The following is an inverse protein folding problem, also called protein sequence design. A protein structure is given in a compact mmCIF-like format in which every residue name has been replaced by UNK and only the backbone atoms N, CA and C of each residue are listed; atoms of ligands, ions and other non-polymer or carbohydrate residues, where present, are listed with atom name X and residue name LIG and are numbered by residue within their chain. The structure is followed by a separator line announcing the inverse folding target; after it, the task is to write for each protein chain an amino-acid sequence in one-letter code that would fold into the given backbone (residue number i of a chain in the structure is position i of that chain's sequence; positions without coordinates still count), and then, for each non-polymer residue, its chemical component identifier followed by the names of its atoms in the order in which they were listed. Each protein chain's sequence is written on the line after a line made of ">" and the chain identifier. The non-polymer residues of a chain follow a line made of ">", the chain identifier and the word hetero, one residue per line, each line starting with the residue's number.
data_IF_854524903179
#
_entry.id   IF_854524903179
#
_cell.length_a   1.000
_cell.length_b   1.000
_cell.length_c   1.000
_cell.angle_alpha   90.00
_cell.angle_beta   90.00
_cell.angle_gamma   90.00
#
_symmetry.space_group_name_H-M   'P 1'
#
loop_
_entity.id
_entity.type
_entity.pdbx_description
1 polymer ?
#
# COMPACT_ATOMS: atom_id res chain seq x y z
N UNK A 1 -32.89 -67.82 32.58
CA UNK A 1 -31.55 -66.98 32.04
C UNK A 1 -32.46 -66.51 30.66
N UNK A 2 -31.59 -65.30 30.29
CA UNK A 2 -31.99 -64.79 29.12
C UNK A 2 -33.04 -64.03 29.26
N UNK A 3 -32.88 -62.31 28.56
CA UNK A 3 -31.69 -61.28 28.29
C UNK A 3 -33.04 -60.25 28.58
N UNK A 4 -33.18 -58.96 29.36
CA UNK A 4 -33.46 -57.47 28.80
C UNK A 4 -33.00 -57.16 28.23
N UNK A 5 -33.91 -57.01 27.22
CA UNK A 5 -33.44 -56.34 25.70
C UNK A 5 -33.51 -54.57 26.10
N UNK A 6 -32.20 -53.42 26.27
CA UNK A 6 -32.09 -52.56 26.63
C UNK A 6 -32.52 -51.97 25.36
N UNK A 7 -33.03 -50.98 24.81
CA UNK A 7 -33.20 -50.26 23.82
C UNK A 7 -32.38 -49.06 24.19
N UNK A 8 -31.27 -49.42 23.80
CA UNK A 8 -30.09 -47.56 24.15
C UNK A 8 -30.67 -46.92 22.46
N UNK A 9 -31.47 -45.93 22.82
CA UNK A 9 -31.94 -44.80 21.57
C UNK A 9 -30.56 -43.90 21.35
N UNK A 10 -29.50 -44.22 20.60
CA UNK A 10 -28.51 -43.44 20.55
C UNK A 10 -29.43 -41.88 19.32
N UNK A 11 -29.14 -41.36 20.30
CA UNK A 11 -29.49 -39.28 20.33
C UNK A 11 -28.25 -39.59 19.49
N UNK A 12 -27.71 -39.27 18.06
CA UNK A 12 -26.83 -38.45 17.10
C UNK A 12 -26.98 -37.22 17.34
N UNK A 13 -26.28 -36.90 18.18
CA UNK A 13 -25.95 -35.40 17.84
C UNK A 13 -25.61 -35.19 16.63
N UNK A 14 -26.10 -34.26 15.68
CA UNK A 14 -25.72 -33.89 14.46
C UNK A 14 -24.60 -32.69 14.67
N UNK A 15 -23.47 -32.64 14.48
CA UNK A 15 -22.64 -32.10 14.45
C UNK A 15 -22.72 -31.17 13.37
N UNK A 16 -23.56 -30.01 13.33
CA UNK A 16 -23.45 -28.69 12.36
C UNK A 16 -22.45 -28.93 12.20
N UNK A 17 -21.36 -28.85 11.33
CA UNK A 17 -20.64 -28.57 10.55
C UNK A 17 -20.91 -26.95 9.92
N UNK A 18 -20.67 -25.69 11.15
CA UNK A 18 -20.90 -24.60 10.19
C UNK A 18 -19.79 -24.46 8.97
N UNK A 19 -20.39 -24.60 7.57
CA UNK A 19 -19.77 -24.09 6.66
C UNK A 19 -19.10 -23.05 6.60
N UNK A 20 -17.63 -22.27 7.02
CA UNK A 20 -17.47 -21.00 6.96
C UNK A 20 -18.42 -20.84 5.44
N UNK A 21 -18.92 -19.68 5.40
CA UNK A 21 -18.87 -19.26 4.09
C UNK A 21 -17.68 -18.61 3.81
N UNK A 22 -17.07 -18.83 2.02
CA UNK A 22 -16.02 -18.11 1.55
C UNK A 22 -16.11 -16.74 1.92
N UNK A 23 -14.70 -16.08 2.68
CA UNK A 23 -14.57 -15.16 2.50
C UNK A 23 -14.60 -14.63 1.33
N UNK A 24 -15.70 -13.60 0.72
CA UNK A 24 -15.87 -12.51 -0.52
C UNK A 24 -14.78 -12.20 -0.95
N UNK A 25 -14.46 -12.72 -2.11
CA UNK A 25 -12.75 -12.09 -2.97
C UNK A 25 -12.91 -10.48 -3.13
N UNK A 26 -11.51 -9.96 -2.98
CA UNK A 26 -11.92 -8.36 -2.90
C UNK A 26 -11.43 -7.98 -4.30
N UNK A 27 -12.26 -6.87 -4.48
CA UNK A 27 -12.62 -6.38 -5.44
C UNK A 27 -10.94 -5.80 -6.30
N UNK A 28 -10.58 -5.89 -7.95
CA UNK A 28 -9.64 -5.27 -8.32
C UNK A 28 -10.24 -4.78 -9.56
N UNK A 29 -10.38 -3.42 -8.89
CA UNK A 29 -10.70 -1.99 -9.70
C UNK A 29 -10.00 -0.87 -9.95
N UNK A 30 -10.80 0.22 -10.06
CA UNK A 30 -10.01 1.32 -10.31
C UNK A 30 -9.41 2.19 -8.84
N UNK A 31 -10.26 1.49 -7.89
CA UNK A 31 -9.88 2.24 -6.49
C UNK A 31 -10.62 3.79 -6.88
N UNK A 32 -12.01 3.65 -7.02
CA UNK A 32 -12.22 5.34 -7.11
C UNK A 32 -12.20 6.00 -5.82
N UNK A 33 -12.22 5.49 -4.62
CA UNK A 33 -11.91 5.61 -2.99
C UNK A 33 -10.74 6.41 -2.81
N UNK A 34 -10.01 5.76 -3.56
CA UNK A 34 -8.34 6.04 -3.42
C UNK A 34 -8.46 7.81 -2.92
N UNK A 35 -6.85 7.78 -2.16
CA UNK A 35 -6.26 8.59 -1.77
C UNK A 35 -5.33 8.66 -3.19
N UNK A 36 -5.40 9.32 -3.95
CA UNK A 36 -4.58 9.21 -4.92
C UNK A 36 -3.63 10.38 -5.77
N UNK A 37 -3.60 11.63 -4.76
CA UNK A 37 -3.51 12.84 -5.18
C UNK A 37 -1.27 12.44 -5.55
N UNK A 38 -1.49 13.01 -6.68
CA UNK A 38 0.19 12.78 -7.68
C UNK A 38 0.67 14.68 -7.49
N UNK A 39 0.67 15.44 -6.67
CA UNK A 39 0.84 16.90 -6.65
C UNK A 39 1.76 16.99 -8.00
N UNK A 40 1.23 16.89 -9.11
CA UNK A 40 2.18 16.97 -10.48
C UNK A 40 2.40 18.37 -10.49
N UNK A 41 1.87 19.71 -10.26
CA UNK A 41 2.12 20.90 -10.10
C UNK A 41 1.91 21.98 -9.19
N UNK A 42 1.75 21.15 -7.97
CA UNK A 42 1.98 21.57 -6.55
C UNK A 42 2.97 21.22 -5.45
N UNK A 43 3.92 20.31 -5.80
CA UNK A 43 4.99 19.80 -5.18
C UNK A 43 5.52 21.04 -4.18
N UNK A 44 5.88 21.86 -4.76
CA UNK A 44 6.49 23.43 -3.60
C UNK A 44 5.73 23.87 -3.03
N UNK A 45 4.16 24.31 -2.90
CA UNK A 45 3.19 24.43 -2.18
C UNK A 45 3.05 23.22 -1.41
N UNK A 46 2.45 22.05 -1.91
CA UNK A 46 2.32 21.09 -0.41
C UNK A 46 3.64 20.72 0.25
N UNK A 47 4.78 21.16 0.04
CA UNK A 47 5.79 20.68 0.75
C UNK A 47 5.80 21.69 2.22
N UNK A 48 5.58 22.80 1.37
CA UNK A 48 5.90 24.58 2.54
C UNK A 48 4.20 23.99 3.83
N UNK A 49 3.13 23.20 3.42
CA UNK A 49 1.94 23.73 3.88
C UNK A 49 2.15 22.01 4.97
N UNK A 50 3.03 21.12 4.06
CA UNK A 50 3.29 19.67 5.14
C UNK A 50 4.60 20.30 6.27
N UNK A 51 5.24 20.98 5.92
CA UNK A 51 6.32 21.42 6.69
C UNK A 51 6.29 22.50 7.94
N UNK A 52 4.96 23.28 7.70
CA UNK A 52 4.49 24.10 8.51
C UNK A 52 3.23 24.14 9.07
N UNK A 53 2.85 23.10 9.14
CA UNK A 53 1.27 22.85 9.43
C UNK A 53 0.97 21.43 9.84
N UNK A 54 0.82 20.48 8.17
CA UNK A 54 0.47 18.74 8.25
C UNK A 54 1.36 18.08 9.48
N UNK A 55 2.39 18.05 9.36
CA UNK A 55 3.39 16.95 9.93
C UNK A 55 2.85 17.45 11.51
N UNK A 56 3.26 18.86 11.83
CA UNK A 56 2.98 18.98 13.22
C UNK A 56 1.57 18.88 14.00
N UNK A 57 1.05 18.79 13.30
CA UNK A 57 -0.65 18.64 13.34
C UNK A 57 -1.04 17.14 13.72
N UNK A 58 -0.51 16.40 12.53
CA UNK A 58 -0.86 14.79 12.65
C UNK A 58 0.03 14.15 13.66
N UNK A 59 1.10 14.19 13.79
CA UNK A 59 2.24 14.43 14.94
C UNK A 59 1.07 14.33 16.65
N UNK A 60 0.45 15.16 16.42
CA UNK A 60 -0.12 15.85 17.94
C UNK A 60 -1.25 15.41 17.71
N UNK A 61 -1.99 14.70 17.02
CA UNK A 61 -3.10 14.31 16.88
C UNK A 61 -3.13 12.79 16.43
N UNK A 62 -2.29 12.00 16.38
CA UNK A 62 -1.68 10.46 16.66
C UNK A 62 -0.74 10.41 16.97
N UNK A 63 -0.66 9.71 18.33
CA UNK A 63 -0.07 9.18 19.02
C UNK A 63 1.25 8.01 18.33
N UNK A 64 0.90 7.44 17.93
CA UNK A 64 1.34 6.07 16.77
C UNK A 64 2.15 6.39 15.83
N UNK A 65 1.30 7.85 15.24
CA UNK A 65 2.20 8.46 13.96
C UNK A 65 3.37 9.51 14.75
N UNK A 66 2.98 9.83 16.11
CA UNK A 66 4.34 10.70 16.96
C UNK A 66 5.15 9.86 17.14
N UNK A 67 4.66 8.88 17.15
CA UNK A 67 6.02 7.60 18.08
C UNK A 67 6.70 7.37 16.68
N UNK A 68 6.11 6.39 15.82
CA UNK A 68 7.00 6.43 14.93
C UNK A 68 7.74 7.14 14.13
N UNK A 69 7.66 8.64 13.70
CA UNK A 69 8.09 9.25 13.15
C UNK A 69 9.27 9.74 14.68
N UNK A 70 9.16 9.56 14.96
CA UNK A 70 10.64 10.03 16.07
C UNK A 70 11.41 9.03 16.06
N UNK A 71 11.30 7.49 16.47
CA UNK A 71 11.86 6.67 16.01
C UNK A 71 12.86 6.97 14.96
N UNK A 72 11.71 6.61 13.64
CA UNK A 72 12.37 7.01 12.39
C UNK A 72 13.53 8.50 12.03
N UNK A 73 13.14 9.47 12.63
CA UNK A 73 14.06 10.02 12.91
C UNK A 73 15.48 10.02 13.80
N UNK A 74 15.50 9.48 15.01
CA UNK A 74 16.51 9.00 15.70
C UNK A 74 17.09 7.91 14.74
N UNK A 75 16.92 6.95 14.15
CA UNK A 75 17.02 5.76 12.83
C UNK A 75 17.66 6.52 11.70
N UNK A 76 17.30 7.88 11.71
CA UNK A 76 18.48 8.49 10.36
C UNK A 76 19.53 9.37 11.03
N UNK A 77 19.61 9.45 12.18
CA UNK A 77 20.39 10.66 12.68
C UNK A 77 21.61 10.10 11.99
N UNK A 78 22.20 11.10 11.22
CA UNK A 78 23.67 10.73 11.10
C UNK A 78 23.70 10.25 9.53
N UNK A 79 22.56 10.16 8.69
CA UNK A 79 22.34 9.58 7.14
C UNK A 79 22.26 10.39 6.11
N UNK A 80 22.86 10.22 4.80
CA UNK A 80 22.81 11.16 3.81
C UNK A 80 21.44 10.87 3.17
N UNK A 81 20.75 11.75 3.37
CA UNK A 81 18.96 10.94 2.15
C UNK A 81 19.17 10.88 0.91
N UNK A 82 20.35 11.16 0.38
CA UNK A 82 20.64 10.20 -0.89
C UNK A 82 20.63 11.53 -1.73
N UNK A 83 20.71 11.37 -3.02
CA UNK A 83 20.28 13.04 -4.40
C UNK A 83 18.95 13.17 -4.45
N UNK A 84 18.82 14.22 -4.13
CA UNK A 84 17.29 14.49 -4.69
C UNK A 84 16.31 14.44 -3.27
N UNK A 85 16.65 13.24 -2.48
CA UNK A 85 15.50 13.14 -1.07
C UNK A 85 16.74 14.51 0.12
N UNK A 86 15.25 14.66 0.65
CA UNK A 86 15.41 15.11 1.60
C UNK A 86 15.36 14.76 3.36
N UNK A 87 16.05 15.22 4.35
CA UNK A 87 15.64 14.05 5.68
C UNK A 87 13.88 13.49 5.89
N UNK A 88 12.90 14.92 5.86
CA UNK A 88 11.33 14.25 6.04
C UNK A 88 11.31 12.92 5.04
N UNK A 89 12.19 13.38 3.39
CA UNK A 89 11.69 11.99 2.75
C UNK A 89 12.30 10.39 3.61
N UNK A 90 13.45 10.60 3.98
CA UNK A 90 14.13 9.22 4.76
C UNK A 90 13.71 8.94 5.70
N UNK A 91 13.27 10.23 6.74
CA UNK A 91 12.33 9.89 7.86
C UNK A 91 10.80 9.32 7.46
N UNK A 92 9.96 9.74 6.13
CA UNK A 92 8.86 8.89 6.03
C UNK A 92 9.22 7.70 4.94
N UNK A 93 10.24 7.16 4.27
CA UNK A 93 9.83 6.12 3.98
C UNK A 93 10.43 4.79 4.63
N UNK A 94 11.21 5.58 6.08
CA UNK A 94 11.04 5.00 7.49
C UNK A 94 10.35 4.20 8.45
N UNK A 95 9.11 5.56 8.08
CA UNK A 95 7.80 5.52 8.96
C UNK A 95 7.29 4.12 8.04
N UNK A 96 7.39 4.75 7.04
CA UNK A 96 6.30 3.79 5.89
C UNK A 96 6.36 1.84 6.78
N UNK A 97 7.62 1.93 5.86
CA UNK A 97 8.72 0.29 6.20
C UNK A 97 9.03 -0.26 7.75
N UNK A 98 9.02 0.95 8.97
CA UNK A 98 9.18 0.11 10.18
C UNK A 98 8.03 -0.36 10.75
N UNK A 99 8.38 -1.42 11.51
CA UNK A 99 6.83 -2.10 12.16
C UNK A 99 6.95 -1.73 12.98
N UNK A 100 7.68 -0.67 13.69
CA UNK A 100 6.95 -0.29 15.31
C UNK A 100 6.84 1.05 15.66
N UNK A 101 5.79 2.10 16.24
CA UNK A 101 4.67 1.06 15.45
C UNK A 101 4.57 0.93 14.21
N UNK A 102 3.50 -0.03 14.05
CA UNK A 102 2.67 -0.34 12.31
C UNK A 102 2.21 0.66 11.84
N UNK A 103 3.17 1.26 11.06
CA UNK A 103 2.18 2.75 10.77
C UNK A 103 1.54 2.47 9.13
N UNK A 104 2.26 1.25 8.48
CA UNK A 104 1.97 1.48 7.02
C UNK A 104 0.56 0.52 7.06
N UNK A 105 -0.02 -0.55 8.12
CA UNK A 105 -1.53 -1.09 7.58
C UNK A 105 -2.52 0.43 8.21
N UNK A 106 -2.06 1.40 9.08
CA UNK A 106 -3.61 2.18 9.38
C UNK A 106 -3.55 3.40 8.54
N UNK A 107 -2.15 3.77 7.62
CA UNK A 107 -2.13 4.23 6.68
C UNK A 107 -2.61 3.77 5.07
N UNK A 108 -2.24 2.72 5.15
CA UNK A 108 -2.87 2.06 3.91
C UNK A 108 -4.16 2.21 3.80
N UNK A 109 -5.02 1.58 4.63
CA UNK A 109 -6.55 1.55 5.02
C UNK A 109 -7.31 3.19 4.71
N UNK A 110 -6.51 4.09 5.81
CA UNK A 110 -6.69 5.47 5.48
C UNK A 110 -6.78 5.53 4.00
N UNK A 111 -5.67 5.45 3.22
CA UNK A 111 -5.32 5.66 1.79
C UNK A 111 -6.75 5.45 0.55
N UNK A 112 -6.65 4.24 1.24
CA UNK A 112 -7.58 3.22 0.15
C UNK A 112 -9.08 4.06 0.34
N UNK A 113 -9.83 3.80 1.17
CA UNK A 113 -11.05 5.19 1.42
C UNK A 113 -11.09 6.01 1.87
N UNK A 114 -9.63 6.95 2.06
CA UNK A 114 -9.86 8.07 2.25
C UNK A 114 -10.24 9.45 1.20
N UNK A 115 -10.86 9.08 0.27
CA UNK A 115 -10.57 10.53 -0.62
C UNK A 115 -12.09 11.48 -0.35
N UNK A 116 -13.26 10.67 0.14
CA UNK A 116 -14.30 11.40 0.37
C UNK A 116 -14.38 12.51 1.93
N UNK A 117 -13.05 12.17 2.46
CA UNK A 117 -12.04 12.58 3.59
C UNK A 117 -10.72 13.27 3.51
N UNK A 118 -10.61 13.53 2.34
CA UNK A 118 -8.93 14.00 1.91
C UNK A 118 -9.16 15.36 2.26
N UNK A 119 -10.12 16.02 2.39
CA UNK A 119 -9.93 17.86 2.19
C UNK A 119 -10.33 18.11 4.04
N UNK A 120 -10.50 17.29 4.88
CA UNK A 120 -10.76 17.02 6.32
C UNK A 120 -10.39 16.29 7.41
N UNK A 121 -11.14 15.04 7.39
CA UNK A 121 -10.38 14.32 8.16
C UNK A 121 -9.59 13.26 7.89
N UNK A 122 -8.67 13.64 6.99
CA UNK A 122 -7.19 12.58 6.50
C UNK A 122 -6.44 13.10 7.70
N UNK A 123 -5.68 11.89 8.55
CA UNK A 123 -4.73 12.63 9.23
C UNK A 123 -3.54 11.95 9.33
N UNK A 124 -3.05 11.70 7.30
CA UNK A 124 -1.95 11.42 6.73
C UNK A 124 -1.13 11.70 5.65
N UNK A 125 -1.82 13.10 5.63
CA UNK A 125 -1.15 14.14 4.56
C UNK A 125 0.08 14.32 4.66
N UNK A 126 1.12 14.34 5.55
CA UNK A 126 2.19 14.41 5.59
C UNK A 126 3.16 13.39 4.97
N UNK A 127 2.49 12.40 5.60
CA UNK A 127 3.24 10.88 4.83
C UNK A 127 2.52 10.73 4.03
N UNK A 128 1.73 10.74 2.89
CA UNK A 128 1.40 10.70 1.50
C UNK A 128 2.18 11.19 0.86
N UNK A 129 1.85 12.76 1.13
CA UNK A 129 3.05 14.02 0.34
C UNK A 129 4.18 13.32 0.14
N UNK A 130 4.91 13.11 1.35
CA UNK A 130 6.25 12.98 1.46
C UNK A 130 7.35 11.78 1.21
N UNK A 131 5.79 10.51 0.85
CA UNK A 131 6.23 9.34 0.16
C UNK A 131 5.77 9.70 -1.47
N UNK A 132 4.87 10.04 -1.62
CA UNK A 132 4.47 10.42 -2.92
C UNK A 132 5.81 10.94 -3.46
N UNK A 133 6.47 12.05 -2.84
CA UNK A 133 7.39 12.97 -3.63
C UNK A 133 8.90 12.29 -3.72
N UNK A 134 8.87 11.57 -2.38
CA UNK A 134 10.64 10.93 -2.14
C UNK A 134 10.36 9.70 -3.71
N UNK A 135 9.02 8.68 -4.09
CA UNK A 135 9.02 7.79 -4.66
C UNK A 135 9.27 8.25 -6.24
N UNK A 136 9.05 10.02 -6.56
CA UNK A 136 9.43 10.83 -7.95
C UNK A 136 10.96 10.58 -7.82
N UNK A 137 11.72 11.62 -6.85
CA UNK A 137 12.82 11.58 -6.75
C UNK A 137 13.45 10.52 -7.12
N UNK A 138 13.15 9.46 -6.17
CA UNK A 138 13.96 7.74 -6.44
C UNK A 138 13.98 7.22 -7.90
N UNK A 139 12.63 7.08 -8.74
CA UNK A 139 12.29 7.04 -9.86
C UNK A 139 13.29 7.91 -10.95
N UNK A 140 13.37 9.35 -10.84
CA UNK A 140 14.35 10.20 -11.28
C UNK A 140 16.10 10.12 -11.29
N UNK A 141 16.56 9.12 -9.67
CA UNK A 141 17.51 8.53 -10.26
C UNK A 141 18.09 7.61 -10.41
N UNK A 142 16.91 6.42 -10.43
CA UNK A 142 17.02 4.93 -11.34
C UNK A 142 17.08 5.70 -12.61
N UNK A 143 16.83 4.72 -13.63
CA UNK A 143 17.56 4.47 -14.87
C UNK A 143 15.99 5.05 -15.59
N UNK A 144 15.74 6.15 -16.58
CA UNK A 144 14.86 7.22 -16.75
C UNK A 144 14.03 6.33 -18.01
N UNK A 145 12.64 6.16 -17.56
CA UNK A 145 12.11 5.50 -18.44
C UNK A 145 12.00 3.77 -18.39
N UNK A 146 12.55 3.24 -17.59
CA UNK A 146 12.49 2.03 -17.21
C UNK A 146 11.69 1.51 -16.62
N UNK A 147 10.83 0.50 -16.49
CA UNK A 147 9.99 -0.21 -15.79
C UNK A 147 10.76 -1.76 -14.76
N UNK A 148 10.15 -2.26 -14.11
CA UNK A 148 10.26 -3.13 -13.48
C UNK A 148 10.05 -3.91 -13.14
N UNK A 149 10.25 -5.11 -12.78
CA UNK A 149 9.28 -6.41 -12.42
C UNK A 149 9.40 -6.46 -10.94
N UNK A 150 8.73 -6.63 -10.22
CA UNK A 150 8.30 -6.86 -8.97
C UNK A 150 7.20 -7.88 -8.55
N UNK A 151 7.29 -8.50 -7.41
CA UNK A 151 6.33 -9.20 -6.72
C UNK A 151 5.76 -8.94 -5.68
N UNK A 152 4.42 -9.45 -5.30
CA UNK A 152 3.92 -8.80 -4.13
C UNK A 152 3.06 -10.42 -3.33
N UNK A 153 3.07 -10.30 -2.38
CA UNK A 153 2.40 -12.21 -2.06
C UNK A 153 1.26 -11.60 -0.93
N UNK A 154 0.40 -11.92 -0.73
CA UNK A 154 -0.84 -11.68 -0.07
C UNK A 154 -1.55 -13.06 0.30
N UNK A 155 -1.97 -12.86 1.51
CA UNK A 155 -3.13 -14.23 2.32
C UNK A 155 -4.67 -13.78 1.86
N UNK A 156 -5.12 -12.58 0.70
CA UNK A 156 -6.55 -12.41 0.71
C UNK A 156 -6.48 -13.25 -0.82
N UNK A 157 -7.58 -13.45 -1.07
CA UNK A 157 -8.63 -13.54 -2.63
C UNK A 157 -8.88 -12.54 -3.07
N UNK A 158 -8.86 -12.27 -4.32
CA UNK A 158 -9.42 -11.08 -5.43
C UNK A 158 -9.79 -11.70 -6.35
N UNK A 159 -10.66 -10.74 -7.39
CA UNK A 159 -11.86 -11.41 -8.32
C UNK A 159 -10.71 -11.75 -9.50
N UNK A 160 -11.31 -12.41 -9.74
CA UNK A 160 -10.62 -13.45 -11.26
C UNK A 160 -11.08 -12.95 -12.75
N UNK A 161 -12.38 -12.21 -12.81
CA UNK A 161 -13.19 -12.33 -13.99
C UNK A 161 -12.36 -10.59 -14.56
N UNK A 162 -11.32 -10.44 -14.59
CA UNK A 162 -10.48 -9.05 -14.21
C UNK A 162 -9.65 -8.91 -15.25
N UNK A 163 -9.00 -10.33 -15.94
CA UNK A 163 -8.14 -9.96 -17.12
C UNK A 163 -8.75 -9.49 -18.31
N UNK A 164 -7.72 -8.61 -18.86
CA UNK A 164 -7.79 -7.36 -19.73
C UNK A 164 -8.28 -6.40 -19.34
N UNK A 165 -8.82 -5.84 -18.01
CA UNK A 165 -9.03 -4.26 -16.96
C UNK A 165 -7.89 -3.76 -16.44
N UNK A 166 -8.20 -2.62 -16.61
CA UNK A 166 -7.52 -1.92 -15.75
C UNK A 166 -7.88 -1.87 -14.03
N UNK A 167 -6.56 -1.66 -13.33
CA UNK A 167 -6.93 -1.39 -12.18
C UNK A 167 -5.96 -0.71 -11.25
N UNK A 168 -6.51 -0.08 -10.03
CA UNK A 168 -4.94 0.22 -9.22
C UNK A 168 -5.04 -0.58 -7.45
N UNK A 169 -4.24 -0.22 -7.12
CA UNK A 169 -4.39 -1.03 -5.85
C UNK A 169 -4.86 -0.05 -5.20
N UNK A 170 -4.95 1.26 -4.70
CA UNK A 170 -5.93 2.12 -4.59
C UNK A 170 -5.38 2.68 -3.29
N UNK A 171 -4.05 2.08 -2.87
CA UNK A 171 -3.07 2.32 -1.46
C UNK A 171 -1.71 2.17 -2.05
N UNK A 172 -0.69 2.95 -1.44
CA UNK A 172 0.76 2.88 -1.47
C UNK A 172 0.58 1.15 -1.90
N UNK A 173 1.35 0.25 -2.51
CA UNK A 173 1.77 -0.77 -2.52
C UNK A 173 3.32 -1.42 -2.19
N UNK A 174 3.18 -2.15 -1.30
CA UNK A 174 5.11 -2.61 -0.86
C UNK A 174 5.09 -3.93 -2.21
N UNK A 175 6.47 -4.44 -2.97
CA UNK A 175 6.35 -5.49 -3.51
C UNK A 175 7.88 -5.26 -3.53
N UNK A 176 8.38 -7.06 -3.52
CA UNK A 176 10.02 -6.96 -4.15
C UNK A 176 10.57 -6.88 -5.31
N UNK A 177 11.66 -7.42 -5.42
CA UNK A 177 12.38 -7.65 -6.52
C UNK A 177 13.15 -8.81 -6.53
N UNK A 178 12.10 -9.51 -5.23
CA UNK A 178 12.96 -10.97 -5.03
C UNK A 178 11.75 -11.46 -4.78
N UNK A 179 11.28 -11.93 -5.99
CA UNK A 179 9.97 -13.17 -5.97
C UNK A 179 10.08 -14.39 -4.79
N UNK A 180 11.03 -15.09 -4.37
CA UNK A 180 11.32 -15.68 -3.67
C UNK A 180 11.27 -15.44 -2.08
N UNK A 181 11.24 -14.24 -2.09
CA UNK A 181 11.38 -13.36 -0.55
C UNK A 181 10.10 -13.73 -0.22
N UNK A 182 9.75 -12.75 1.20
CA UNK A 182 8.47 -12.41 1.39
C UNK A 182 7.45 -13.66 1.32
N UNK A 183 7.52 -14.85 1.74
CA UNK A 183 6.43 -16.17 1.94
C UNK A 183 6.18 -16.03 2.91
N UNK A 184 6.54 -14.94 4.18
CA UNK A 184 5.66 -14.64 5.61
C UNK A 184 4.31 -13.72 4.92
N UNK A 185 4.36 -13.25 4.05
CA UNK A 185 3.14 -12.59 3.42
C UNK A 185 1.90 -13.36 2.92
N UNK A 186 2.00 -14.59 2.82
CA UNK A 186 1.05 -15.29 2.58
C UNK A 186 1.51 -15.89 1.06
N UNK A 187 0.38 -17.00 0.35
CA UNK A 187 0.42 -17.53 -0.91
C UNK A 187 -0.71 -17.88 -1.43
N UNK A 188 -1.48 -17.00 -1.20
CA UNK A 188 -3.58 -17.14 -1.80
C UNK A 188 -3.27 -16.41 -2.69
N UNK A 189 -2.64 -14.73 -2.57
CA UNK A 189 -3.02 -14.06 -4.07
C UNK A 189 -1.73 -13.69 -4.41
N UNK A 190 -1.01 -13.69 -5.64
CA UNK A 190 0.13 -13.27 -5.82
C UNK A 190 0.08 -12.17 -7.15
N UNK A 191 1.13 -11.21 -7.07
CA UNK A 191 1.06 -10.06 -8.33
C UNK A 191 2.69 -10.31 -8.66
N UNK A 192 3.11 -10.48 -10.14
CA UNK A 192 4.20 -10.18 -10.87
C UNK A 192 3.36 -8.82 -11.67
N UNK A 193 4.12 -7.90 -11.23
CA UNK A 193 3.71 -6.34 -11.06
C UNK A 193 5.18 -5.95 -12.31
N UNK A 194 4.56 -5.44 -13.35
CA UNK A 194 5.74 -4.16 -13.92
C UNK A 194 5.44 -3.37 -14.00
N UNK A 195 5.92 -2.20 -13.07
CA UNK A 195 6.01 -1.35 -12.80
C UNK A 195 6.57 0.10 -13.19
N UNK A 196 6.03 1.02 -13.64
CA UNK A 196 7.07 1.76 -14.32
C UNK A 196 6.85 3.67 -13.24
N UNK A 197 6.16 3.56 -12.08
CA UNK A 197 6.01 4.87 -11.33
C UNK A 197 6.81 3.81 -9.92
N UNK A 198 6.57 2.77 -9.74
CA UNK A 198 7.32 1.94 -8.46
C UNK A 198 8.85 2.74 -7.70
N UNK A 199 9.47 2.86 -7.20
CA UNK A 199 10.99 3.21 -6.90
C UNK A 199 11.20 1.91 -5.68
N UNK A 200 12.48 1.37 -5.96
CA UNK A 200 13.19 0.72 -5.09
C UNK A 200 13.81 1.24 -4.15
N UNK A 201 13.36 1.25 -2.74
CA UNK A 201 13.66 1.70 -1.30
C UNK A 201 15.22 1.79 -0.99
N UNK A 202 15.99 0.66 -1.31
CA UNK A 202 16.92 0.44 -0.78
C UNK A 202 17.40 0.75 0.35
N UNK A 203 18.15 1.12 0.77
CA UNK A 203 18.83 1.16 2.48
C UNK A 203 18.09 2.61 3.04
N UNK A 204 16.89 2.75 2.69
CA UNK A 204 15.88 3.62 3.07
C UNK A 204 14.97 2.99 4.01
N UNK A 205 14.54 1.36 3.16
CA UNK A 205 13.68 0.97 3.56
C UNK A 205 14.65 0.14 4.92
N UNK A 206 13.84 -0.21 6.31
CA UNK A 206 14.13 -0.99 7.44
C UNK A 206 14.76 -2.20 7.28
N UNK A 207 14.03 -2.84 6.00
CA UNK A 207 14.45 -4.25 5.95
C UNK A 207 14.92 -4.12 4.53
N UNK A 208 16.01 -3.89 4.63
CA UNK A 208 16.68 -3.68 3.11
C UNK A 208 16.89 -5.28 2.51
N UNK A 209 17.06 -6.32 3.26
CA UNK A 209 16.83 -7.61 2.76
C UNK A 209 15.37 -8.16 1.80
N UNK A 210 14.38 -7.14 1.82
CA UNK A 210 13.15 -7.05 0.92
C UNK A 210 13.45 -6.88 -0.41
N UNK A 211 14.40 -5.85 -0.51
CA UNK A 211 14.26 -5.64 -1.70
C UNK A 211 13.06 -4.58 -2.31
N UNK A 212 12.59 -4.02 -1.01
CA UNK A 212 11.21 -3.46 -1.26
C UNK A 212 11.36 -2.34 -2.11
N UNK A 213 10.66 -2.76 -3.50
CA UNK A 213 10.01 -1.42 -4.87
C UNK A 213 8.59 -1.00 -4.00
N UNK A 214 8.59 0.33 -3.69
CA UNK A 214 7.02 0.98 -3.28
C UNK A 214 6.34 1.44 -4.59
N UNK A 215 5.16 1.05 -4.90
CA UNK A 215 4.12 1.38 -5.92
C UNK A 215 3.56 2.83 -5.24
N UNK A 216 3.29 3.60 -6.11
CA UNK A 216 2.09 4.78 -5.53
C UNK A 216 1.11 4.67 -6.04
N UNK A 217 -0.04 5.19 -5.22
CA UNK A 217 -1.42 4.55 -5.46
C UNK A 217 -2.11 5.23 -6.50
N UNK A 218 -1.30 6.02 -7.73
CA UNK A 218 -2.22 6.81 -8.68
C UNK A 218 -1.55 5.80 -9.83
N UNK A 219 -1.19 4.84 -9.77
CA UNK A 219 -0.50 3.87 -10.79
C UNK A 219 -1.66 3.16 -11.48
N UNK A 220 -1.93 3.31 -12.76
CA UNK A 220 -2.32 2.24 -13.44
C UNK A 220 -2.19 0.58 -13.66
N UNK A 221 -2.40 -0.27 -13.69
CA UNK A 221 -1.97 -2.04 -14.51
C UNK A 221 -3.48 -2.47 -14.66
N UNK A 222 -3.11 -3.41 -16.22
CA UNK A 222 -3.59 -3.96 -16.96
C UNK A 222 -3.26 -5.07 -16.46
N UNK A 223 -4.59 -5.73 -16.14
CA UNK A 223 -4.24 -7.57 -15.90
C UNK A 223 -4.18 -7.94 -17.01
N UNK A 224 -2.90 -8.66 -17.47
CA UNK A 224 -2.19 -9.43 -18.73
C UNK A 224 -2.93 -10.86 -18.15
N UNK A 225 -2.62 -11.91 -17.02
CA UNK A 225 -3.11 -12.76 -17.20
C UNK A 225 -3.23 -13.25 -15.87
N UNK A 226 -4.14 -14.16 -15.48
CA UNK A 226 -4.13 -15.01 -14.50
C UNK A 226 -4.18 -16.36 -14.30
N UNK A 227 -3.02 -16.57 -13.81
CA UNK A 227 -2.69 -18.68 -13.88
C UNK A 227 -3.99 -18.94 -12.29
N UNK A 228 -4.05 -19.98 -12.22
CA UNK A 228 -4.59 -20.54 -10.93
C UNK A 228 -4.52 -22.18 -10.83
N UNK A 229 -4.07 -22.63 -9.84
CA UNK A 229 -3.85 -24.32 -9.06
C UNK A 229 -3.08 -24.48 -10.30
N UNK A 230 -1.76 -24.46 -10.64
CA UNK A 230 -0.82 -25.02 -11.52
C UNK A 230 -0.19 -25.88 -10.49
N UNK A 231 0.29 -26.93 -10.49
CA UNK A 231 1.28 -28.02 -9.64
C UNK A 231 2.19 -27.00 -9.69
N UNK A 232 2.96 -26.83 -8.71
CA UNK A 232 4.08 -25.98 -8.61
C UNK A 232 4.43 -24.53 -8.78
N UNK A 233 2.93 -24.09 -9.02
CA UNK A 233 3.30 -22.40 -8.41
C UNK A 233 3.30 -21.63 -7.56
N UNK A 234 4.03 -20.42 -7.39
CA UNK A 234 4.30 -19.84 -5.89
C UNK A 234 3.53 -19.34 -4.97
N UNK A 235 2.04 -19.33 -5.78
CA UNK A 235 0.91 -19.16 -4.83
C UNK A 235 -0.33 -19.84 -5.83
N UNK A 236 -1.28 -20.07 -5.04
CA UNK A 236 -3.03 -20.67 -5.10
C UNK A 236 -3.06 -19.65 -6.47
N UNK A 237 -3.23 -18.74 -6.75
CA UNK A 237 -3.49 -17.79 -7.39
C UNK A 237 -2.74 -16.24 -8.22
N UNK A 238 -2.29 -16.37 -9.26
CA UNK A 238 -0.90 -15.32 -9.51
C UNK A 238 -1.43 -14.36 -10.90
N UNK A 239 -1.30 -13.49 -10.55
CA UNK A 239 -1.80 -12.37 -11.18
C UNK A 239 -0.52 -11.91 -12.02
N UNK A 240 -0.61 -11.44 -13.32
CA UNK A 240 0.28 -10.76 -14.34
C UNK A 240 0.05 -9.72 -14.47
N UNK A 241 0.72 -8.18 -13.82
CA UNK A 241 0.13 -6.83 -14.19
C UNK A 241 0.92 -6.11 -15.13
N UNK A 242 0.72 -5.13 -16.09
CA UNK A 242 1.86 -4.71 -16.84
C UNK A 242 1.02 -3.08 -16.46
N UNK A 243 2.09 -1.89 -16.44
CA UNK A 243 1.75 -0.50 -16.24
C UNK A 243 1.41 0.02 -17.50
N UNK A 244 0.20 0.81 -17.75
CA UNK A 244 -0.35 1.36 -18.10
C UNK A 244 -0.42 3.11 -18.31
N UNK A 245 0.39 3.41 -17.45
CA UNK A 245 0.44 4.92 -16.99
C UNK A 245 -0.07 5.59 -15.54
N UNK A 246 -0.71 6.83 -15.23
CA UNK A 246 -1.03 7.02 -14.47
C UNK A 246 -2.66 7.71 -14.67
N UNK A 247 -3.13 7.61 -13.20
CA UNK A 247 -4.73 8.44 -13.12
C UNK A 247 -4.50 9.21 -11.61
N UNK A 248 -4.95 10.31 -11.45
CA UNK A 248 -5.23 11.05 -10.14
C UNK A 248 -6.14 11.74 -10.21
N UNK A 249 -7.48 11.51 -8.93
CA UNK A 249 -8.72 12.11 -9.08
C UNK A 249 -8.73 13.25 -7.97
N UNK A 250 -7.34 13.49 -7.04
CA UNK A 250 -7.32 14.53 -6.53
C UNK A 250 -5.85 14.93 -6.53
N UNK A 251 -5.53 14.77 -8.11
CA UNK A 251 -4.32 15.76 -8.39
C UNK A 251 -4.14 17.37 -7.72
N UNK A 252 -3.66 17.42 -7.11
CA UNK A 252 -3.30 19.17 -6.33
C UNK A 252 -4.78 19.38 -5.69
N UNK A 253 -5.79 18.43 -5.07
CA UNK A 253 -6.91 19.16 -4.85
C UNK A 253 -6.85 19.79 -3.67
N UNK A 254 -5.61 19.89 -2.02
CA UNK A 254 -5.88 20.74 -1.52
C UNK A 254 -5.48 22.02 -1.58
N UNK A 255 -3.87 22.61 -2.67
CA UNK A 255 -3.75 23.71 -3.41
C UNK A 255 -5.17 23.95 -4.20
N UNK A 256 -5.45 23.50 -4.76
CA UNK A 256 -7.12 23.63 -5.59
C UNK A 256 -7.94 24.53 -4.75
N UNK A 257 -8.18 24.47 -3.37
CA UNK A 257 -9.39 24.79 -2.68
C UNK A 257 -9.25 26.49 -2.41
N UNK A 258 -10.60 27.10 -2.07
CA UNK A 258 -10.43 28.50 -2.37
C UNK A 258 -9.62 28.76 -0.79
N UNK A 259 -9.90 27.91 0.47
CA UNK A 259 -9.36 28.11 1.47
C UNK A 259 -8.01 28.51 1.96
N UNK A 260 -7.16 27.94 -0.09
CA UNK A 260 -5.55 28.48 0.78
C UNK A 260 -5.17 29.35 -0.48
N UNK A 261 -6.04 29.93 -1.29
CA UNK A 261 -5.76 31.20 -1.99
C UNK A 261 -5.85 32.24 -1.56
N UNK A 262 -6.01 32.64 -0.20
CA UNK A 262 -6.20 33.55 0.50
C UNK A 262 -5.41 34.27 1.58
N UNK A 263 -4.35 33.42 1.63
CA UNK A 263 -2.89 33.33 2.51
C UNK A 263 -1.96 33.88 1.51
N UNK A 264 -1.92 34.31 0.08
CA UNK A 264 -1.37 35.02 -0.65
C UNK A 264 -1.38 36.02 -1.30
N UNK A 265 -2.31 37.60 -0.02
CA UNK A 265 -2.27 38.63 -1.00
C UNK A 265 -1.83 39.63 0.36
#
# INVERSE_FOLDING_TARGET
>A
MRAHVLIMVMVTAAVGYRVRSPLKALPLDMAPNSVDDAYSTCTKEMSKQVLSNYLTNEQNSNADFKKAWNRAQKSNKHKNPGKGLTENHAIAIRVYTNGQPKIYDKFNAAVRDGRGIYKTNFNYHALHFLLTDALKHLKENQEKGKCVTTYRRTKLDFDTDVIQKEIRFGSFTSTSLCRDALTHFGKKSCFEIETCHGAALGTFSHLPQEEEVLIPPYEKFKVESIRKHEKNDWCDVVYKLSSTGIISNLDCALMKDPVFTFVEQ
#
